data_IF_166206654071
#
_entry.id   IF_166206654071
#
_cell.length_a   1.000
_cell.length_b   1.000
_cell.length_c   1.000
_cell.angle_alpha   90.00
_cell.angle_beta   90.00
_cell.angle_gamma   90.00
#
_symmetry.space_group_name_H-M   'P 1'
#
loop_
_entity.id
_entity.type
_entity.pdbx_description
1 polymer ?
#
# COMPACT_ATOMS: atom_id res chain seq x y z
N UNK A 1 2.28 32.95 21.69
CA UNK A 1 1.45 32.27 20.42
C UNK A 1 2.49 31.43 19.92
N UNK A 2 2.56 30.29 19.85
CA UNK A 2 2.98 29.92 19.07
C UNK A 2 2.19 29.70 17.42
N UNK A 3 3.28 30.15 16.66
CA UNK A 3 2.41 30.38 15.32
C UNK A 3 1.94 28.89 15.01
N UNK A 4 0.39 28.53 14.87
CA UNK A 4 -0.22 27.67 14.36
C UNK A 4 -0.70 27.60 12.76
N UNK A 5 0.02 28.20 11.65
CA UNK A 5 0.03 28.47 10.67
C UNK A 5 0.90 27.80 9.91
N UNK A 6 2.08 26.62 10.31
CA UNK A 6 2.76 25.68 9.24
C UNK A 6 2.11 24.83 9.39
N UNK A 7 0.52 24.92 9.00
CA UNK A 7 0.34 23.68 8.88
C UNK A 7 0.55 23.46 6.85
N UNK A 8 1.22 22.40 6.74
CA UNK A 8 1.90 22.53 5.57
C UNK A 8 0.94 21.36 4.74
N UNK A 9 0.07 21.93 4.26
CA UNK A 9 -0.96 20.76 3.21
C UNK A 9 -0.49 19.99 3.40
N UNK A 10 -0.77 18.24 2.98
CA UNK A 10 -0.14 17.08 2.48
C UNK A 10 -0.26 17.05 0.89
N UNK A 11 0.38 17.81 0.39
CA UNK A 11 0.36 16.70 -1.50
C UNK A 11 0.46 15.18 -1.50
N UNK A 12 -0.79 14.96 -1.20
CA UNK A 12 -0.89 13.52 -1.45
C UNK A 12 -0.94 12.97 -3.13
N UNK A 13 -0.66 14.01 -3.98
CA UNK A 13 -0.82 13.77 -5.79
C UNK A 13 0.90 13.45 -5.25
N UNK A 14 1.61 14.35 -4.86
CA UNK A 14 3.15 13.99 -4.91
C UNK A 14 3.25 12.89 -4.30
N UNK A 15 3.18 12.82 -3.51
CA UNK A 15 3.35 11.31 -2.04
C UNK A 15 3.17 10.26 -3.04
N UNK A 16 1.63 9.69 -3.83
CA UNK A 16 1.79 9.32 -5.03
C UNK A 16 2.32 9.05 -6.13
N UNK A 17 3.05 10.30 -7.02
CA UNK A 17 4.31 10.09 -7.42
C UNK A 17 5.43 9.43 -7.13
N UNK A 18 5.87 9.57 -6.18
CA UNK A 18 7.36 9.30 -5.21
C UNK A 18 6.83 7.87 -4.84
N UNK A 19 5.50 7.28 -4.99
CA UNK A 19 5.38 5.77 -4.65
C UNK A 19 5.42 5.43 -6.23
N UNK A 20 4.67 5.88 -7.06
CA UNK A 20 5.24 5.14 -8.14
C UNK A 20 6.24 4.90 -8.62
N UNK A 21 7.19 5.98 -8.61
CA UNK A 21 8.54 5.52 -8.77
C UNK A 21 9.27 4.55 -8.27
N UNK A 22 8.72 4.55 -6.72
CA UNK A 22 9.49 3.39 -5.69
C UNK A 22 8.99 2.02 -6.13
N UNK A 23 7.47 1.77 -6.90
CA UNK A 23 7.32 0.51 -7.53
C UNK A 23 7.67 0.89 -8.55
N UNK A 24 8.21 1.62 -9.09
CA UNK A 24 8.94 1.47 -10.53
C UNK A 24 10.17 0.66 -10.80
N UNK A 25 11.49 1.13 -9.29
CA UNK A 25 12.41 0.80 -8.68
C UNK A 25 12.39 -0.70 -7.64
N UNK A 26 11.18 -1.02 -7.74
CA UNK A 26 10.93 -2.32 -6.64
C UNK A 26 11.44 -3.38 -7.18
N UNK A 27 11.84 -4.81 -6.39
CA UNK A 27 12.47 -5.77 -7.07
C UNK A 27 11.52 -6.82 -7.02
N UNK A 28 9.84 -6.67 -7.18
CA UNK A 28 8.90 -7.21 -7.55
C UNK A 28 8.63 -7.28 -8.66
N UNK A 29 7.42 -8.62 -8.72
CA UNK A 29 7.57 -9.18 -10.57
C UNK A 29 6.86 -8.13 -11.03
N UNK A 30 7.15 -8.06 -12.30
CA UNK A 30 6.51 -7.38 -13.49
C UNK A 30 4.99 -7.23 -13.56
N UNK A 31 4.78 -8.92 -13.31
CA UNK A 31 2.96 -9.18 -13.01
C UNK A 31 2.38 -8.30 -12.06
N UNK A 32 2.43 -8.16 -10.45
CA UNK A 32 2.87 -7.42 -9.54
C UNK A 32 2.64 -5.63 -9.56
N UNK A 33 3.70 -5.39 -10.40
CA UNK A 33 3.92 -3.91 -11.05
C UNK A 33 2.25 -3.87 -11.80
N UNK A 34 2.24 -4.09 -12.98
CA UNK A 34 0.68 -4.33 -13.41
C UNK A 34 -0.21 -4.26 -12.18
N UNK A 35 -0.57 -5.06 -11.82
CA UNK A 35 -1.57 -4.92 -11.33
C UNK A 35 -1.79 -3.94 -10.45
N UNK A 36 -0.65 -3.82 -9.58
CA UNK A 36 -0.85 -2.86 -8.79
C UNK A 36 -1.33 -1.18 -10.02
N UNK A 37 -0.60 -1.29 -10.40
CA UNK A 37 -0.77 0.17 -11.81
C UNK A 37 -2.56 -0.07 -12.06
N UNK A 38 -2.84 -1.13 -12.24
CA UNK A 38 -4.12 -1.30 -13.13
C UNK A 38 -5.37 -0.92 -11.55
N UNK A 39 -5.04 -1.45 -10.21
CA UNK A 39 -5.57 -1.60 -9.38
C UNK A 39 -5.82 0.61 -9.07
N UNK A 40 -4.41 1.06 -9.34
CA UNK A 40 -4.68 2.60 -9.04
C UNK A 40 -5.55 3.27 -9.38
N UNK A 41 -5.15 2.71 -11.09
CA UNK A 41 -6.49 3.36 -12.12
C UNK A 41 -7.88 3.19 -12.13
N UNK A 42 -8.16 1.81 -11.44
CA UNK A 42 -9.64 1.37 -10.83
C UNK A 42 -10.20 2.56 -9.54
N UNK A 43 -9.43 2.52 -8.61
CA UNK A 43 -9.42 3.55 -7.72
C UNK A 43 -9.69 5.16 -7.64
N UNK A 44 -9.05 5.19 -8.52
CA UNK A 44 -9.08 6.62 -8.87
C UNK A 44 -10.42 7.07 -10.21
N UNK A 45 -10.38 5.87 -10.59
CA UNK A 45 -11.86 6.36 -11.26
C UNK A 45 -13.28 6.17 -10.80
N UNK A 46 -13.05 5.18 -9.64
CA UNK A 46 -14.10 5.15 -8.71
C UNK A 46 -14.32 6.06 -7.14
N UNK A 47 -13.23 7.38 -7.84
CA UNK A 47 -13.39 9.04 -7.13
C UNK A 47 -12.89 8.32 -5.64
N UNK A 48 -12.11 7.75 -5.33
CA UNK A 48 -11.14 7.38 -4.41
C UNK A 48 -10.03 8.54 -4.17
N UNK A 49 -9.78 9.31 -2.88
CA UNK A 49 -9.15 9.88 -2.66
C UNK A 49 -7.65 9.70 -3.02
N UNK A 50 -6.60 10.30 -3.53
CA UNK A 50 -4.92 10.39 -3.50
C UNK A 50 -4.58 9.97 -2.58
N UNK A 51 -4.87 9.95 -1.28
CA UNK A 51 -4.37 9.89 0.36
C UNK A 51 -4.64 8.33 0.45
N UNK A 52 -5.96 7.73 0.08
CA UNK A 52 -6.00 6.34 0.34
C UNK A 52 -5.64 5.99 -0.76
N UNK A 53 -5.34 5.86 -1.77
CA UNK A 53 -4.36 5.31 -3.03
C UNK A 53 -3.54 5.00 -2.72
N UNK A 54 -2.89 6.34 -2.17
CA UNK A 54 -1.27 6.46 -1.60
C UNK A 54 -1.25 4.97 -0.85
N UNK A 55 -2.03 5.03 0.12
CA UNK A 55 -1.87 4.23 1.45
C UNK A 55 -1.95 2.57 0.83
N UNK A 56 -2.91 2.28 0.43
CA UNK A 56 -3.31 1.25 -0.64
C UNK A 56 -2.17 0.64 -1.12
N UNK A 57 -1.63 1.29 -2.39
CA UNK A 57 -0.14 1.29 -3.25
C UNK A 57 1.10 0.99 -2.37
N UNK A 58 1.63 1.36 -1.10
CA UNK A 58 2.10 1.29 -0.24
C UNK A 58 1.97 0.03 0.42
N UNK A 59 1.07 -0.18 0.93
CA UNK A 59 0.67 -1.72 1.56
C UNK A 59 1.26 -2.70 0.75
N UNK A 60 0.33 -2.72 -1.13
CA UNK A 60 0.73 -3.82 -1.82
C UNK A 60 2.37 -3.97 -1.98
N UNK A 61 3.24 -2.48 -2.32
CA UNK A 61 4.42 -2.75 -2.80
C UNK A 61 4.98 -3.80 -1.50
N UNK A 62 4.63 -2.82 -0.54
CA UNK A 62 5.32 -3.47 0.67
C UNK A 62 4.83 -5.29 1.26
N UNK A 63 3.97 -5.46 0.92
CA UNK A 63 3.38 -6.80 0.95
C UNK A 63 3.92 -7.77 -0.16
N UNK A 64 4.30 -6.78 -1.69
CA UNK A 64 5.10 -8.39 -2.23
C UNK A 64 6.79 -7.98 -1.93
N UNK A 65 7.32 -6.81 -1.51
CA UNK A 65 8.75 -6.78 -1.70
C UNK A 65 8.70 -7.80 -0.15
N UNK A 66 8.36 -7.39 0.73
CA UNK A 66 8.98 -8.08 2.06
C UNK A 66 8.41 -9.55 2.43
N UNK A 67 7.53 -10.44 2.03
CA UNK A 67 6.58 -11.44 2.22
C UNK A 67 6.43 -12.34 0.92
N UNK A 68 6.96 -11.26 -0.40
CA UNK A 68 7.25 -12.27 -1.59
C UNK A 68 6.21 -13.02 -2.25
N UNK A 69 4.96 -12.08 -2.10
CA UNK A 69 3.65 -12.00 -2.36
C UNK A 69 3.33 -12.03 -3.77
N UNK A 70 2.86 -12.54 -4.43
CA UNK A 70 2.21 -12.86 -6.04
C UNK A 70 1.05 -12.52 -5.84
N UNK A 71 0.15 -11.41 -6.36
CA UNK A 71 -1.06 -11.22 -5.95
C UNK A 71 -1.90 -11.31 -7.33
N UNK A 72 -1.70 -12.80 -8.04
CA UNK A 72 -2.43 -13.16 -8.81
C UNK A 72 -2.54 -14.36 -7.78
N UNK A 73 -1.97 -15.19 -7.14
CA UNK A 73 -2.11 -16.27 -6.27
C UNK A 73 -2.63 -15.96 -5.17
N UNK A 74 -3.15 -14.34 -4.26
CA UNK A 74 -3.91 -14.62 -3.47
C UNK A 74 -5.32 -15.34 -3.10
N UNK A 75 -5.11 -16.29 -2.54
CA UNK A 75 -6.29 -16.85 -2.15
C UNK A 75 -6.28 -16.92 -0.64
N UNK A 76 -7.89 -17.71 0.07
CA UNK A 76 -7.89 -17.29 1.75
C UNK A 76 -6.76 -18.23 2.39
N UNK A 77 -6.01 -18.84 1.92
CA UNK A 77 -5.00 -19.36 3.00
C UNK A 77 -3.91 -18.77 2.68
N UNK A 78 -3.47 -18.26 1.55
CA UNK A 78 -2.55 -17.02 1.22
C UNK A 78 -2.45 -16.22 2.06
N UNK A 79 -4.09 -16.04 2.35
CA UNK A 79 -4.17 -14.21 2.90
C UNK A 79 -3.45 -14.92 4.71
N UNK A 80 -4.29 -15.96 5.08
CA UNK A 80 -3.72 -16.23 6.38
C UNK A 80 -2.48 -16.32 6.81
N UNK A 81 -1.36 -17.10 6.04
CA UNK A 81 -0.34 -17.10 5.93
C UNK A 81 0.32 -15.36 6.25
N UNK A 82 0.03 -14.40 5.30
CA UNK A 82 0.44 -13.08 5.16
C UNK A 82 -0.11 -12.45 6.20
N UNK A 83 -1.30 -12.84 6.63
CA UNK A 83 -1.99 -11.96 8.21
C UNK A 83 -0.52 -12.29 9.13
N UNK A 84 -0.10 -14.24 9.28
CA UNK A 84 0.31 -14.70 10.51
C UNK A 84 1.64 -14.19 10.12
N UNK A 85 2.75 -13.55 9.17
CA UNK A 85 3.64 -13.15 8.62
C UNK A 85 3.50 -11.71 8.91
N UNK A 86 2.58 -10.61 8.83
CA UNK A 86 2.99 -9.72 9.30
C UNK A 86 2.86 -9.19 11.17
N UNK A 87 1.69 -10.54 11.44
CA UNK A 87 1.83 -10.52 13.01
C UNK A 87 3.02 -10.55 13.64
N UNK A 88 4.04 -11.51 13.20
CA UNK A 88 4.78 -12.11 13.64
C UNK A 88 5.85 -11.12 13.35
N UNK A 89 6.28 -10.49 12.37
CA UNK A 89 6.88 -9.43 11.81
C UNK A 89 7.90 -7.79 12.70
N UNK A 90 6.89 -8.15 13.96
CA UNK A 90 7.10 -6.99 15.17
C UNK A 90 6.71 -5.74 14.65
N UNK A 91 5.98 -5.36 14.12
CA UNK A 91 5.03 -4.27 13.49
C UNK A 91 4.72 -3.45 14.49
N UNK A 92 4.43 -2.30 14.49
CA UNK A 92 3.20 -1.40 15.40
C UNK A 92 2.12 -1.86 14.83
N UNK A 93 0.90 -1.68 15.90
CA UNK A 93 -0.12 -2.16 16.15
C UNK A 93 -1.15 -1.63 15.36
N UNK A 94 -0.55 -0.20 15.34
CA UNK A 94 -1.10 0.63 14.25
C UNK A 94 -1.23 0.16 12.80
N UNK A 95 -0.31 -0.12 12.52
CA UNK A 95 0.42 -0.56 11.03
C UNK A 95 -0.53 -2.21 11.04
N UNK A 96 -0.41 -3.05 11.77
CA UNK A 96 -1.88 -4.43 12.06
C UNK A 96 -2.38 -3.96 11.47
N UNK A 97 -3.16 -2.86 12.19
CA UNK A 97 -5.02 -2.75 12.15
C UNK A 97 -5.30 -2.30 10.75
N UNK A 98 -4.62 -1.13 9.77
CA UNK A 98 -4.77 -0.88 9.17
C UNK A 98 -4.86 -1.89 7.75
N UNK A 99 -3.64 -3.09 7.50
CA UNK A 99 -3.44 -4.13 7.00
C UNK A 99 -5.17 -4.90 7.26
N UNK A 100 -5.00 -5.34 8.10
CA UNK A 100 -6.60 -6.04 8.63
C UNK A 100 -7.77 -5.69 7.62
N UNK A 101 -7.51 -4.02 7.80
CA UNK A 101 -9.18 -3.49 7.29
C UNK A 101 -9.16 -3.32 5.78
N UNK A 102 -7.94 -3.58 5.31
CA UNK A 102 -7.24 -3.60 3.80
C UNK A 102 -7.57 -4.70 3.02
N UNK A 103 -7.21 -6.10 3.95
CA UNK A 103 -7.22 -7.26 3.24
C UNK A 103 -8.61 -8.04 3.76
N UNK A 104 -9.15 -8.27 4.85
CA UNK A 104 -10.68 -8.46 5.19
C UNK A 104 -11.81 -7.53 5.27
#
# INVERSE_FOLDING_TARGET
>A
MVDMDEWRSIDYRERLEKELKALEKSNISESNKKLILRYKNWRIADGVSFARVHRELVSLRVLCERFGVELEEIDEEKLIEILAAIETAGWKLATKNEYRKELL
#
